data_IF_835736071713
#
_entry.id   IF_835736071713
#
_cell.length_a   1.000
_cell.length_b   1.000
_cell.length_c   1.000
_cell.angle_alpha   90.00
_cell.angle_beta   90.00
_cell.angle_gamma   90.00
#
_symmetry.space_group_name_H-M   'P 1'
#
loop_
_entity.id
_entity.type
_entity.pdbx_description
1 polymer ?
#
# COMPACT_ATOMS: atom_id res chain seq x y z
N UNK A 1 26.94 -18.14 -90.52
CA UNK A 1 26.71 -16.43 -90.45
C UNK A 1 25.51 -16.67 -89.52
N UNK A 2 25.52 -16.09 -88.22
CA UNK A 2 24.37 -16.28 -87.51
C UNK A 2 23.23 -14.79 -87.48
N UNK A 3 22.69 -14.49 -86.34
CA UNK A 3 21.83 -13.46 -86.65
C UNK A 3 20.19 -14.20 -86.48
N UNK A 4 19.46 -14.05 -85.50
CA UNK A 4 19.29 -12.98 -84.49
C UNK A 4 17.79 -13.71 -83.56
N UNK A 5 18.54 -13.48 -82.25
CA UNK A 5 17.20 -13.50 -81.54
C UNK A 5 15.93 -12.14 -81.32
N UNK A 6 14.38 -12.87 -80.86
CA UNK A 6 13.70 -12.18 -80.45
C UNK A 6 13.60 -13.16 -79.14
N UNK A 7 13.62 -11.93 -78.30
CA UNK A 7 13.34 -12.52 -76.90
C UNK A 7 11.29 -12.00 -76.69
N UNK A 8 10.75 -13.15 -76.20
CA UNK A 8 9.02 -12.85 -76.04
C UNK A 8 9.59 -13.07 -74.28
N UNK A 9 9.45 -11.92 -73.83
CA UNK A 9 9.53 -11.22 -72.17
C UNK A 9 7.44 -11.37 -71.99
N UNK A 10 7.45 -12.73 -71.03
CA UNK A 10 6.13 -12.71 -70.45
C UNK A 10 6.67 -13.70 -69.11
N UNK A 11 7.78 -13.26 -68.37
CA UNK A 11 7.67 -13.71 -67.03
C UNK A 11 7.11 -11.97 -66.24
N UNK A 12 7.71 -10.85 -66.23
CA UNK A 12 7.72 -9.95 -65.53
C UNK A 12 6.70 -9.22 -64.84
N UNK A 13 5.48 -9.11 -65.85
CA UNK A 13 4.36 -8.98 -65.52
C UNK A 13 3.40 -9.66 -64.68
N UNK A 14 3.43 -10.55 -64.29
CA UNK A 14 2.58 -11.43 -63.01
C UNK A 14 3.35 -11.32 -61.95
N UNK A 15 5.13 -11.38 -62.00
CA UNK A 15 5.75 -10.70 -61.02
C UNK A 15 5.32 -9.11 -60.20
N UNK A 16 4.94 -8.17 -60.81
CA UNK A 16 4.83 -6.71 -60.37
C UNK A 16 3.47 -6.73 -60.25
N UNK A 17 2.42 -7.82 -61.16
CA UNK A 17 1.26 -7.25 -60.32
C UNK A 17 1.12 -8.04 -58.95
N UNK A 18 1.65 -9.32 -59.29
CA UNK A 18 1.52 -10.01 -57.46
C UNK A 18 2.01 -8.94 -56.75
N UNK A 19 3.22 -8.25 -56.46
CA UNK A 19 3.86 -7.07 -55.41
C UNK A 19 2.44 -5.83 -55.19
N UNK A 20 2.04 -5.40 -56.56
CA UNK A 20 1.18 -4.14 -56.58
C UNK A 20 -0.28 -4.73 -55.70
N UNK A 21 -0.87 -5.99 -55.89
CA UNK A 21 -1.64 -6.65 -54.81
C UNK A 21 -1.36 -7.01 -53.66
N UNK A 22 -0.44 -7.33 -53.28
CA UNK A 22 -0.52 -7.69 -51.96
C UNK A 22 0.37 -7.23 -51.14
N UNK A 23 1.01 -5.68 -52.01
CA UNK A 23 1.76 -4.92 -51.04
C UNK A 23 1.56 -4.36 -49.59
N UNK A 24 -0.32 -4.30 -49.41
CA UNK A 24 -0.46 -3.83 -48.02
C UNK A 24 -0.52 -4.96 -47.18
N UNK A 25 -0.14 -7.03 -47.42
CA UNK A 25 -0.45 -7.86 -46.98
C UNK A 25 1.23 -7.55 -46.43
N UNK A 26 2.00 -7.61 -47.47
CA UNK A 26 3.35 -7.77 -47.13
C UNK A 26 3.80 -6.72 -46.38
N UNK A 27 3.22 -5.53 -46.42
CA UNK A 27 3.76 -4.15 -45.70
C UNK A 27 3.50 -4.74 -43.84
N UNK A 28 2.03 -4.98 -43.36
CA UNK A 28 1.47 -6.06 -42.67
C UNK A 28 2.43 -6.55 -41.71
N UNK A 29 3.16 -7.92 -42.77
CA UNK A 29 4.00 -8.64 -42.70
C UNK A 29 5.31 -8.21 -41.82
N UNK A 30 5.89 -7.35 -42.77
CA UNK A 30 7.12 -6.55 -42.89
C UNK A 30 6.95 -5.97 -40.49
N UNK A 31 5.97 -4.90 -40.80
CA UNK A 31 5.57 -4.73 -39.52
C UNK A 31 5.36 -5.56 -38.56
N UNK A 32 5.15 -6.75 -38.17
CA UNK A 32 4.72 -7.53 -37.13
C UNK A 32 6.08 -8.23 -36.91
N UNK A 33 7.07 -8.68 -38.04
CA UNK A 33 8.82 -8.76 -37.53
C UNK A 33 9.24 -7.90 -37.70
N UNK A 34 9.56 -6.46 -37.90
CA UNK A 34 9.29 -5.05 -37.39
C UNK A 34 9.60 -5.47 -35.87
N UNK A 35 8.32 -5.35 -35.47
CA UNK A 35 7.82 -5.22 -34.09
C UNK A 35 8.60 -6.16 -32.89
N UNK A 36 8.71 -7.44 -33.45
CA UNK A 36 9.12 -7.98 -32.69
C UNK A 36 10.77 -8.51 -32.65
N UNK A 37 11.14 -7.83 -33.14
CA UNK A 37 13.02 -7.36 -33.58
C UNK A 37 12.83 -6.30 -32.82
N UNK A 38 12.35 -5.22 -32.75
CA UNK A 38 12.14 -3.86 -31.76
C UNK A 38 11.97 -4.33 -30.62
N UNK A 39 11.02 -5.01 -29.88
CA UNK A 39 11.01 -5.15 -29.05
C UNK A 39 12.28 -6.26 -28.39
N UNK A 40 12.59 -7.35 -28.59
CA UNK A 40 13.57 -8.02 -28.60
C UNK A 40 14.99 -7.08 -28.72
N UNK A 41 15.23 -6.10 -29.14
CA UNK A 41 16.36 -4.97 -29.04
C UNK A 41 16.25 -4.64 -28.09
N UNK A 42 15.12 -4.00 -27.38
CA UNK A 42 14.56 -2.84 -26.36
C UNK A 42 15.05 -3.95 -25.10
N UNK A 43 14.46 -5.38 -25.15
CA UNK A 43 14.50 -5.85 -23.73
C UNK A 43 16.16 -6.82 -24.07
N UNK A 44 17.34 -6.08 -24.85
CA UNK A 44 18.29 -6.35 -24.31
C UNK A 44 19.30 -5.48 -24.52
N UNK A 45 18.80 -4.11 -24.89
CA UNK A 45 19.23 -2.66 -24.61
C UNK A 45 18.65 -2.06 -23.24
N UNK A 46 17.28 -2.53 -22.95
CA UNK A 46 16.51 -1.47 -21.81
C UNK A 46 17.65 -1.27 -20.85
N UNK A 47 18.00 -0.43 -20.78
CA UNK A 47 19.07 0.28 -19.59
C UNK A 47 17.99 -0.01 -18.48
N UNK A 48 17.53 -1.52 -17.43
CA UNK A 48 17.56 -1.58 -16.34
C UNK A 48 18.46 -0.32 -15.48
N UNK A 49 16.92 -0.21 -14.73
CA UNK A 49 17.81 0.93 -13.52
C UNK A 49 18.56 -0.07 -12.34
N UNK A 50 19.94 -0.03 -12.64
CA UNK A 50 20.62 -1.02 -11.90
C UNK A 50 20.17 0.43 -10.71
N UNK A 51 19.09 0.38 -9.68
CA UNK A 51 19.52 1.20 -8.38
C UNK A 51 20.80 -0.30 -7.81
N UNK A 52 22.45 0.88 -8.11
CA UNK A 52 23.26 0.85 -7.34
C UNK A 52 23.05 1.00 -5.86
N UNK A 53 22.11 0.34 -4.63
CA UNK A 53 22.42 1.18 -3.62
C UNK A 53 23.82 1.11 -3.05
N UNK A 54 23.91 2.57 -2.60
CA UNK A 54 25.48 2.73 -2.05
C UNK A 54 25.46 1.19 -1.39
N UNK A 55 26.98 0.88 -1.21
CA UNK A 55 27.21 -0.25 -0.26
C UNK A 55 27.18 0.07 1.14
N UNK A 56 27.78 1.46 1.67
CA UNK A 56 27.30 1.70 2.45
C UNK A 56 25.97 2.28 3.56
N UNK A 57 25.07 2.00 2.14
CA UNK A 57 23.32 1.81 2.61
C UNK A 57 22.98 0.79 2.69
N UNK A 58 23.61 -0.09 2.13
CA UNK A 58 23.25 -1.58 1.76
C UNK A 58 24.00 -2.31 3.29
N UNK A 59 24.92 -1.55 3.29
CA UNK A 59 25.32 -2.38 4.90
C UNK A 59 24.33 -2.33 6.35
N UNK A 60 23.99 -1.05 6.00
CA UNK A 60 22.82 -0.85 6.95
C UNK A 60 21.65 -1.73 6.81
N UNK A 61 21.05 -2.24 5.74
CA UNK A 61 20.30 -3.13 5.24
C UNK A 61 20.27 -4.57 5.68
N UNK A 62 21.40 -4.99 5.61
CA UNK A 62 22.13 -6.17 5.65
C UNK A 62 22.05 -6.88 7.39
N UNK A 63 21.87 -5.63 7.96
CA UNK A 63 21.51 -6.16 9.51
C UNK A 63 20.26 -6.00 9.97
N UNK A 64 19.21 -6.41 9.36
CA UNK A 64 17.74 -6.15 9.37
C UNK A 64 17.23 -7.34 9.80
N UNK A 65 18.03 -8.24 10.84
CA UNK A 65 17.07 -9.45 11.74
C UNK A 65 16.22 -7.89 12.19
N UNK A 66 14.74 -8.61 11.84
CA UNK A 66 13.47 -7.59 11.93
C UNK A 66 13.45 -6.93 13.08
N UNK A 67 14.30 -5.62 12.99
CA UNK A 67 14.41 -4.54 14.35
C UNK A 67 13.44 -4.29 14.68
N UNK A 68 13.08 -4.69 16.05
CA UNK A 68 11.75 -4.76 16.56
C UNK A 68 11.73 -3.54 17.70
N UNK A 69 11.08 -3.02 17.97
CA UNK A 69 11.06 -1.52 19.49
C UNK A 69 9.84 -2.27 20.44
N UNK A 70 10.35 -2.43 21.30
CA UNK A 70 9.22 -2.16 22.68
C UNK A 70 8.25 -0.91 23.26
N UNK A 71 6.74 -0.98 22.52
CA UNK A 71 6.35 0.06 23.35
C UNK A 71 5.40 -0.36 23.74
N UNK A 72 4.58 0.63 25.21
CA UNK A 72 3.57 0.18 26.05
C UNK A 72 2.41 0.58 25.77
N UNK A 73 1.75 -0.51 25.57
CA UNK A 73 -0.20 -0.42 25.59
C UNK A 73 -0.65 -0.48 26.66
N UNK A 74 -2.14 0.39 27.02
CA UNK A 74 -3.09 0.08 27.30
C UNK A 74 -4.17 -1.00 27.23
N UNK A 75 -4.86 -2.38 27.94
CA UNK A 75 -5.66 -3.17 26.72
C UNK A 75 -6.39 -3.19 28.20
N UNK A 76 -7.88 -3.36 28.18
CA UNK A 76 -8.78 -3.59 28.56
C UNK A 76 -8.92 -5.11 28.51
N UNK A 77 -9.58 -5.50 29.72
CA UNK A 77 -9.56 -7.38 30.08
C UNK A 77 -11.29 -7.47 30.20
N UNK A 78 -11.81 -8.11 29.60
CA UNK A 78 -13.32 -8.30 29.85
C UNK A 78 -13.89 -9.01 31.03
N UNK A 79 -12.85 -10.07 31.04
CA UNK A 79 -13.02 -11.04 32.14
C UNK A 79 -13.18 -10.79 33.93
N UNK A 80 -11.23 -9.76 33.69
CA UNK A 80 -11.26 -8.82 35.14
C UNK A 80 -11.89 -7.94 35.00
N UNK A 81 -12.19 -7.07 33.76
CA UNK A 81 -12.78 -5.97 33.99
C UNK A 81 -11.91 -4.66 33.86
N UNK A 82 -10.54 -4.89 34.23
CA UNK A 82 -9.11 -4.29 34.36
C UNK A 82 -8.77 -3.63 32.59
N UNK A 83 -7.82 -2.38 33.08
CA UNK A 83 -7.21 -1.80 32.21
C UNK A 83 -5.63 -1.91 32.67
N UNK A 84 -4.84 -2.98 31.76
CA UNK A 84 -3.90 -3.18 31.96
C UNK A 84 -2.83 -2.67 31.19
N UNK A 85 -1.64 -2.76 31.64
CA UNK A 85 -0.35 -2.11 30.13
C UNK A 85 0.02 -3.62 30.29
N UNK A 86 0.14 -3.84 28.80
CA UNK A 86 1.11 -4.46 28.29
C UNK A 86 2.25 -4.19 27.47
N UNK A 87 3.34 -4.87 27.07
CA UNK A 87 4.89 -4.18 26.55
C UNK A 87 4.17 -5.14 24.94
N UNK A 88 4.63 -4.65 24.03
CA UNK A 88 4.04 -4.93 22.56
C UNK A 88 5.52 -4.84 21.86
N UNK A 89 5.83 -5.04 20.57
CA UNK A 89 6.86 -5.50 19.85
C UNK A 89 6.35 -5.15 18.77
N UNK A 90 6.43 -3.60 18.15
CA UNK A 90 6.15 -3.38 16.63
C UNK A 90 7.38 -3.58 16.34
N UNK A 91 7.74 -3.15 14.39
CA UNK A 91 8.89 -3.02 13.82
C UNK A 91 9.62 -1.87 13.98
N UNK A 92 10.51 -1.19 14.17
CA UNK A 92 11.66 -0.40 14.54
C UNK A 92 11.00 0.96 13.55
N UNK A 93 10.86 2.05 13.63
CA UNK A 93 10.50 2.75 12.92
C UNK A 93 10.91 4.68 13.39
N UNK A 94 11.09 5.45 12.24
CA UNK A 94 12.02 6.50 13.38
C UNK A 94 10.95 7.36 14.20
N UNK A 95 9.56 7.29 13.92
CA UNK A 95 8.72 8.04 15.08
C UNK A 95 7.62 6.33 15.54
N UNK A 96 7.28 6.42 16.20
CA UNK A 96 5.76 5.88 16.40
C UNK A 96 4.56 7.01 16.53
N UNK A 97 3.89 6.44 15.41
CA UNK A 97 2.20 7.89 15.75
C UNK A 97 1.36 6.99 16.26
N UNK A 98 0.17 7.90 16.81
CA UNK A 98 -0.90 7.54 17.32
C UNK A 98 -1.58 5.91 16.89
N UNK A 99 -1.51 5.76 15.37
CA UNK A 99 -2.19 4.82 14.37
C UNK A 99 -1.05 4.00 15.44
N UNK A 100 -0.10 3.83 15.40
CA UNK A 100 0.59 2.44 15.76
C UNK A 100 -0.13 1.79 17.35
N UNK A 101 0.20 2.33 18.21
CA UNK A 101 -0.61 2.50 19.34
C UNK A 101 -1.95 1.62 19.11
N UNK A 102 -2.88 2.35 18.88
CA UNK A 102 -4.46 1.97 18.47
C UNK A 102 -4.61 0.68 17.81
N UNK A 103 -3.99 0.51 16.72
CA UNK A 103 -3.58 -0.51 15.96
C UNK A 103 -2.59 -1.84 16.71
N UNK A 104 -2.02 -1.60 17.69
CA UNK A 104 -1.69 -2.47 18.65
C UNK A 104 -2.55 -3.41 19.63
N UNK A 105 -3.75 -2.24 20.11
CA UNK A 105 -4.43 -2.66 21.32
C UNK A 105 -5.96 -2.93 20.62
N UNK A 106 -6.27 -2.69 19.37
CA UNK A 106 -7.06 -3.94 18.83
C UNK A 106 -6.63 -4.76 18.75
N UNK A 107 -5.28 -5.15 17.87
CA UNK A 107 -4.93 -6.52 17.77
C UNK A 107 -4.55 -7.58 19.17
N UNK A 108 -4.61 -6.57 20.35
CA UNK A 108 -4.85 -7.61 21.69
C UNK A 108 -6.10 -7.42 22.36
N UNK A 109 -6.70 -6.87 21.98
CA UNK A 109 -7.99 -6.89 22.52
C UNK A 109 -9.00 -8.18 22.15
N UNK A 110 -9.49 -9.40 22.37
CA UNK A 110 -9.64 -10.21 21.95
C UNK A 110 -11.17 -10.42 21.54
N UNK A 111 -12.36 -9.49 22.25
CA UNK A 111 -13.36 -8.67 21.46
C UNK A 111 -13.66 -7.80 20.19
N UNK A 112 -12.41 -7.87 19.48
CA UNK A 112 -12.63 -6.84 18.90
C UNK A 112 -12.26 -7.78 17.59
N UNK A 113 -13.11 -7.62 16.25
CA UNK A 113 -12.94 -8.33 15.23
C UNK A 113 -11.88 -7.90 14.26
N UNK A 114 -11.61 -9.02 13.30
CA UNK A 114 -10.71 -8.25 12.15
C UNK A 114 -11.52 -7.34 11.25
N UNK A 115 -12.45 -7.29 11.25
CA UNK A 115 -13.49 -6.45 10.55
C UNK A 115 -13.19 -4.43 11.25
N UNK A 116 -12.80 -4.53 12.23
CA UNK A 116 -12.53 -3.48 13.08
C UNK A 116 -11.46 -2.72 12.84
N UNK A 117 -11.48 -1.56 12.33
CA UNK A 117 -10.18 -1.32 11.52
C UNK A 117 -10.24 0.02 12.23
N UNK A 118 -8.90 0.39 12.49
CA UNK A 118 -7.93 2.06 12.76
C UNK A 118 -8.49 2.15 11.69
N UNK A 119 -9.00 3.87 11.36
CA UNK A 119 -8.84 4.55 10.01
C UNK A 119 -7.99 5.82 9.93
N UNK A 120 -7.79 6.65 10.94
CA UNK A 120 -7.17 7.68 11.33
C UNK A 120 -6.73 8.42 12.39
N UNK A 121 -6.03 8.59 12.72
CA UNK A 121 -5.63 9.85 14.02
C UNK A 121 -5.36 11.14 13.50
N UNK A 122 -5.74 12.05 14.24
CA UNK A 122 -5.09 13.50 13.63
C UNK A 122 -5.97 14.51 14.84
N UNK A 123 -4.76 15.68 15.08
CA UNK A 123 -4.74 16.26 15.99
C UNK A 123 -5.78 18.02 15.54
N UNK A 124 -6.87 17.96 16.82
CA UNK A 124 -7.58 19.51 16.45
C UNK A 124 -7.83 19.85 17.82
N UNK A 125 -7.92 21.41 17.80
CA UNK A 125 -7.99 22.40 18.85
C UNK A 125 -9.41 22.45 19.03
N UNK A 126 -10.13 21.66 20.10
CA UNK A 126 -11.33 22.01 20.36
C UNK A 126 -11.03 22.38 21.91
N UNK A 127 -12.25 23.50 22.22
CA UNK A 127 -11.94 24.10 23.37
C UNK A 127 -10.92 24.36 24.15
N UNK A 128 -9.75 25.15 23.29
CA UNK A 128 -8.67 25.27 23.54
C UNK A 128 -7.86 24.43 24.38
N UNK A 129 -8.52 22.94 24.17
CA UNK A 129 -7.80 21.64 24.43
C UNK A 129 -6.98 21.14 22.86
N UNK A 130 -5.46 20.75 23.13
CA UNK A 130 -4.81 19.84 21.85
C UNK A 130 -5.72 18.94 21.98
N UNK A 131 -6.59 18.49 20.99
CA UNK A 131 -7.30 17.04 21.38
C UNK A 131 -7.08 16.19 19.94
N UNK A 132 -6.37 14.52 20.21
CA UNK A 132 -6.37 13.50 19.52
C UNK A 132 -7.72 12.93 19.21
N UNK A 133 -8.35 13.24 17.48
CA UNK A 133 -9.64 12.12 17.55
C UNK A 133 -8.97 11.14 16.66
N UNK A 134 -9.62 10.07 17.24
CA UNK A 134 -9.13 8.57 16.65
C UNK A 134 -10.18 8.25 16.27
N UNK A 135 -10.12 8.14 14.95
CA UNK A 135 -10.68 7.70 14.06
C UNK A 135 -11.01 5.97 13.85
N UNK A 136 -12.16 5.53 13.49
CA UNK A 136 -12.30 3.73 13.82
C UNK A 136 -13.36 3.58 12.86
N UNK A 137 -13.84 2.38 12.22
CA UNK A 137 -14.70 1.99 11.31
C UNK A 137 -16.03 1.63 11.46
N UNK A 138 -16.97 1.66 10.87
CA UNK A 138 -18.23 1.68 11.28
C UNK A 138 -18.40 0.19 11.92
N UNK A 139 -17.58 -0.80 11.57
CA UNK A 139 -17.34 -2.07 12.70
C UNK A 139 -17.33 -2.20 13.66
N UNK A 140 -17.20 -0.98 14.47
CA UNK A 140 -17.33 -0.74 15.93
C UNK A 140 -18.40 -0.38 16.03
N UNK A 141 -19.35 -0.27 15.39
CA UNK A 141 -20.87 0.03 16.13
C UNK A 141 -21.50 -0.89 16.73
N UNK A 142 -20.62 -2.74 16.22
CA UNK A 142 -21.66 -3.91 17.24
C UNK A 142 -20.98 -3.40 18.19
N UNK A 143 -19.38 -3.20 19.13
CA UNK A 143 -18.25 -2.92 19.93
C UNK A 143 -19.42 -1.81 20.71
N UNK A 144 -20.00 -0.82 20.40
CA UNK A 144 -20.58 0.14 21.06
C UNK A 144 -21.77 -0.12 21.82
N UNK A 145 -22.80 -0.96 21.03
CA UNK A 145 -23.72 -1.11 21.74
C UNK A 145 -23.45 -2.02 22.79
N UNK A 146 -22.35 -2.72 22.69
CA UNK A 146 -21.80 -3.21 24.53
C UNK A 146 -20.84 -2.33 25.20
N UNK A 147 -21.71 -1.47 26.35
CA UNK A 147 -21.08 0.06 26.38
C UNK A 147 -19.90 -0.77 27.62
N UNK A 148 -20.57 -1.67 27.72
CA UNK A 148 -18.79 -1.91 28.88
C UNK A 148 -17.25 -2.20 28.55
N UNK A 149 -17.64 -3.02 27.04
CA UNK A 149 -16.48 -3.51 26.37
C UNK A 149 -16.15 -2.20 25.42
N UNK A 150 -16.78 -1.22 24.86
CA UNK A 150 -16.84 -0.16 23.83
C UNK A 150 -15.51 0.86 25.04
N UNK A 151 -16.46 1.10 26.56
CA UNK A 151 -15.97 2.02 27.12
C UNK A 151 -14.25 1.45 27.37
N UNK A 152 -14.48 0.24 27.96
CA UNK A 152 -13.12 -0.02 28.11
C UNK A 152 -12.47 -0.20 27.37
N UNK A 153 -12.00 -0.23 26.11
CA UNK A 153 -11.61 -0.22 25.14
C UNK A 153 -11.46 1.23 24.67
N UNK A 154 -12.40 2.38 24.58
CA UNK A 154 -12.11 3.59 24.86
C UNK A 154 -11.07 4.41 25.82
N UNK A 155 -11.50 3.26 26.74
CA UNK A 155 -10.20 4.12 27.88
C UNK A 155 -8.83 3.51 27.83
N UNK A 156 -9.08 2.63 26.96
CA UNK A 156 -7.50 1.91 27.15
C UNK A 156 -6.78 2.55 25.82
N UNK A 157 -7.42 3.34 25.01
CA UNK A 157 -6.62 4.07 23.96
C UNK A 157 -6.49 5.54 24.47
N UNK A 158 -7.25 5.85 24.98
CA UNK A 158 -7.41 7.59 26.09
C UNK A 158 -5.86 7.53 26.75
N UNK A 159 -6.00 6.39 28.09
CA UNK A 159 -4.89 6.18 28.54
C UNK A 159 -3.25 5.78 27.87
N UNK A 160 -3.29 5.31 26.64
CA UNK A 160 -2.20 4.67 26.00
C UNK A 160 -1.84 6.53 25.21
N UNK A 161 -2.73 6.99 24.39
CA UNK A 161 -2.69 8.13 23.99
C UNK A 161 -2.12 8.95 24.84
N UNK A 162 -2.25 9.50 25.91
CA UNK A 162 -2.53 10.53 26.97
C UNK A 162 -0.70 9.99 27.55
N UNK A 163 -0.81 8.96 27.86
CA UNK A 163 0.93 8.98 28.47
C UNK A 163 1.97 8.96 27.64
N UNK A 164 1.73 9.06 26.11
CA UNK A 164 2.70 8.62 25.09
C UNK A 164 2.83 9.87 24.40
N UNK A 165 2.13 10.97 24.28
CA UNK A 165 1.66 12.05 23.69
C UNK A 165 1.30 13.31 24.84
N UNK A 166 2.84 13.99 25.23
CA UNK A 166 2.29 15.16 26.33
C UNK A 166 1.84 15.95 26.04
N UNK A 167 1.66 16.56 24.38
CA UNK A 167 1.19 17.78 24.35
C UNK A 167 -0.32 17.43 24.24
N UNK A 168 -0.94 16.37 24.33
CA UNK A 168 -2.59 15.81 24.00
C UNK A 168 -3.09 16.21 25.91
N UNK A 169 -3.99 16.70 25.33
CA UNK A 169 -4.64 17.20 26.44
C UNK A 169 -6.45 16.33 27.21
N UNK A 170 -6.62 16.15 25.61
CA UNK A 170 -8.18 15.36 25.63
C UNK A 170 -7.74 13.83 24.63
N UNK A 171 -8.65 12.83 24.16
CA UNK A 171 -8.82 12.13 23.13
C UNK A 171 -9.76 12.23 22.77
N UNK A 172 -10.84 12.16 21.93
CA UNK A 172 -11.74 11.33 21.28
C UNK A 172 -12.30 10.64 20.03
N UNK A 173 -12.88 9.35 20.29
CA UNK A 173 -13.09 8.37 19.19
C UNK A 173 -14.22 8.61 18.77
N UNK A 174 -13.96 8.47 17.47
CA UNK A 174 -15.41 8.88 16.40
C UNK A 174 -15.05 7.42 15.79
N UNK A 175 -16.98 6.62 15.75
CA UNK A 175 -16.84 5.91 14.54
C UNK A 175 -17.35 6.52 12.78
N UNK A 176 -16.59 5.95 12.01
CA UNK A 176 -16.91 6.35 10.75
C UNK A 176 -18.23 5.72 10.91
N UNK A 177 -19.21 7.23 9.70
CA UNK A 177 -20.70 7.12 9.47
C UNK A 177 -21.37 7.45 10.96
N UNK A 178 -21.12 7.74 11.86
CA UNK A 178 -21.46 8.53 12.78
C UNK A 178 -21.77 10.21 12.62
N UNK A 179 -22.54 11.31 12.63
CA UNK A 179 -22.97 12.16 12.07
C UNK A 179 -22.19 12.82 13.46
N UNK A 180 -21.44 13.54 13.76
CA UNK A 180 -21.49 14.42 14.94
C UNK A 180 -22.49 14.92 15.04
N UNK A 181 -23.13 14.48 16.35
CA UNK A 181 -24.36 15.56 17.02
C UNK A 181 -23.82 17.09 16.82
N UNK A 182 -24.55 17.90 16.17
CA UNK A 182 -24.48 19.27 16.55
C UNK A 182 -25.38 19.72 17.48
#
# INVERSE_FOLDING_TARGET
MGKGTETGKNGSSKIGKFFRKNFPVMILVLLSVGAVVVNYYDKKNSQLINVTVDPKLAATSATSAEQTQKIEIAVYNPETKLIENSEVSIPKQLNVIEGDFVNEIIKKSPYVTKEMKFQSAYNLMIEDKNTIIIKLNAQFSGLKANRELFDGFSQAIIQTITKNFPNVQSVMIQLDGETAAQ
#
